data_IF_504054432770
#
_entry.id   IF_504054432770
#
_cell.length_a   1.000
_cell.length_b   1.000
_cell.length_c   1.000
_cell.angle_alpha   90.00
_cell.angle_beta   90.00
_cell.angle_gamma   90.00
#
_symmetry.space_group_name_H-M   'P 1'
#
loop_
_entity.id
_entity.type
_entity.pdbx_description
1 polymer ?
#
# COMPACT_ATOMS: atom_id res chain seq x y z
N UNK A 1 23.90 -14.55 8.90
CA UNK A 1 24.73 -12.83 9.08
C UNK A 1 23.75 -11.95 9.22
N UNK A 2 22.09 -12.07 8.66
CA UNK A 2 20.94 -10.77 8.35
C UNK A 2 20.53 -11.13 10.04
N UNK A 3 20.72 -11.96 10.79
CA UNK A 3 19.68 -12.11 12.14
C UNK A 3 20.59 -10.93 12.84
N UNK A 4 22.05 -11.51 12.79
CA UNK A 4 23.24 -10.53 13.83
C UNK A 4 22.83 -8.64 13.70
N UNK A 5 23.31 -8.54 12.53
CA UNK A 5 22.72 -7.17 11.74
C UNK A 5 21.38 -6.52 12.12
N UNK A 6 20.15 -7.49 12.54
CA UNK A 6 19.24 -6.56 13.31
C UNK A 6 18.83 -6.58 14.70
N UNK A 7 19.42 -7.46 15.12
CA UNK A 7 19.94 -7.49 16.24
C UNK A 7 20.85 -6.19 16.87
N UNK A 8 22.05 -5.84 16.20
CA UNK A 8 22.77 -4.92 16.51
C UNK A 8 22.07 -3.44 15.64
N UNK A 9 21.29 -3.23 14.85
CA UNK A 9 20.35 -2.05 14.66
C UNK A 9 19.25 -1.80 15.96
N UNK A 10 18.95 -2.68 16.47
CA UNK A 10 18.03 -2.72 17.13
C UNK A 10 18.32 -2.02 18.86
N UNK A 11 19.58 -1.61 19.17
CA UNK A 11 20.51 -1.29 20.39
C UNK A 11 20.78 -0.11 20.38
N UNK A 12 20.74 1.32 19.15
CA UNK A 12 21.38 2.50 19.01
C UNK A 12 20.32 3.21 19.54
N UNK A 13 20.80 4.30 20.22
CA UNK A 13 19.65 5.66 20.87
C UNK A 13 18.70 6.16 19.72
N UNK A 14 19.77 6.42 18.72
CA UNK A 14 19.00 6.00 17.43
C UNK A 14 17.27 5.75 16.89
N UNK A 15 17.29 4.82 16.97
CA UNK A 15 16.19 3.64 16.54
C UNK A 15 15.30 3.77 17.75
N UNK A 16 15.70 4.15 18.97
CA UNK A 16 14.84 4.12 19.96
C UNK A 16 13.60 5.60 19.80
N UNK A 17 14.70 6.67 19.19
CA UNK A 17 13.94 7.92 19.14
C UNK A 17 13.05 7.67 17.92
N UNK A 18 13.32 7.24 16.77
CA UNK A 18 12.37 6.51 15.52
C UNK A 18 11.37 5.98 16.06
N UNK A 19 11.55 5.36 17.24
CA UNK A 19 10.26 4.24 17.26
C UNK A 19 9.05 5.38 17.67
N UNK A 20 9.47 6.04 19.11
CA UNK A 20 8.73 7.02 19.39
C UNK A 20 8.12 8.03 18.89
N UNK A 21 8.85 8.52 17.67
CA UNK A 21 8.23 9.55 16.64
C UNK A 21 7.12 8.82 15.73
N UNK A 22 7.67 7.35 15.56
CA UNK A 22 6.33 6.88 14.74
C UNK A 22 5.28 6.15 15.32
N UNK A 23 5.54 6.41 17.03
CA UNK A 23 4.38 6.05 17.23
C UNK A 23 3.46 7.35 17.89
N UNK A 24 3.78 8.42 17.85
CA UNK A 24 3.61 9.50 17.82
C UNK A 24 2.53 9.92 16.68
N UNK A 25 3.32 10.07 15.50
CA UNK A 25 2.51 10.31 14.08
C UNK A 25 1.76 8.93 13.92
N UNK A 26 1.57 7.73 14.55
CA UNK A 26 0.43 7.22 13.98
C UNK A 26 -0.31 7.69 15.38
N UNK A 27 -0.29 7.95 16.20
CA UNK A 27 -1.47 8.41 17.11
C UNK A 27 -1.99 9.90 16.65
N UNK A 28 -1.03 10.43 15.68
CA UNK A 28 -1.83 12.16 15.38
C UNK A 28 -2.64 11.52 14.11
N UNK A 29 -2.51 10.36 12.60
CA UNK A 29 -2.69 9.82 12.03
C UNK A 29 -4.57 9.34 12.36
N UNK A 30 -4.39 8.70 13.62
CA UNK A 30 -5.63 7.90 14.04
C UNK A 30 -6.10 9.20 14.74
N UNK A 31 -6.13 9.90 15.00
CA UNK A 31 -6.78 11.39 15.45
C UNK A 31 -7.35 12.17 14.20
N UNK A 32 -6.62 12.41 13.25
CA UNK A 32 -7.34 13.42 12.10
C UNK A 32 -7.88 12.38 11.75
N UNK A 33 -8.01 10.76 11.19
CA UNK A 33 -8.58 9.72 10.57
C UNK A 33 -9.93 9.74 11.50
N UNK A 34 -10.23 9.78 12.73
CA UNK A 34 -10.95 9.70 13.55
C UNK A 34 -11.86 11.25 13.60
N UNK A 35 -11.31 12.46 13.65
CA UNK A 35 -11.69 13.80 13.72
C UNK A 35 -12.35 14.20 12.12
N UNK A 36 -11.70 13.45 11.02
CA UNK A 36 -12.32 13.84 9.85
C UNK A 36 -13.76 13.16 9.62
N UNK A 37 -13.62 11.67 9.84
CA UNK A 37 -15.10 10.98 9.66
C UNK A 37 -15.86 11.67 10.70
N UNK A 38 -15.55 12.02 11.82
CA UNK A 38 -16.80 13.09 12.81
C UNK A 38 -17.27 14.32 11.51
N UNK A 39 -15.96 15.30 11.07
CA UNK A 39 -16.12 15.93 10.80
C UNK A 39 -17.38 15.84 9.46
N UNK A 40 -17.21 14.66 8.87
CA UNK A 40 -18.14 14.21 7.71
C UNK A 40 -19.49 14.11 8.25
N UNK A 41 -19.88 13.45 9.23
CA UNK A 41 -21.25 13.50 9.44
C UNK A 41 -21.60 15.27 10.09
N UNK A 42 -20.85 15.99 10.34
CA UNK A 42 -21.68 17.65 10.61
C UNK A 42 -22.36 17.87 9.70
N UNK A 43 -23.13 18.75 9.72
CA UNK A 43 -23.97 19.35 8.77
C UNK A 43 -23.17 20.77 8.15
N UNK A 44 -22.12 20.09 7.41
CA UNK A 44 -21.65 21.25 6.78
C UNK A 44 -21.86 21.36 5.21
N UNK A 45 -21.24 22.28 4.97
CA UNK A 45 -21.77 22.88 2.98
C UNK A 45 -20.86 22.18 2.09
N UNK A 46 -20.82 22.02 0.77
CA UNK A 46 -20.19 20.75 0.09
C UNK A 46 -18.79 20.77 0.01
N UNK A 47 -18.66 22.16 -0.05
CA UNK A 47 -16.75 22.80 -0.25
C UNK A 47 -16.47 22.23 0.98
N UNK A 48 -16.61 21.95 1.96
CA UNK A 48 -16.11 21.81 3.30
C UNK A 48 -15.98 20.04 3.24
N UNK A 49 -16.79 19.28 2.45
CA UNK A 49 -16.92 18.30 2.75
C UNK A 49 -16.10 18.03 1.55
N UNK A 50 -15.96 18.26 0.41
CA UNK A 50 -14.64 18.24 -0.87
C UNK A 50 -13.65 18.31 -0.29
N UNK A 51 -13.28 19.09 1.14
CA UNK A 51 -11.84 19.38 1.49
C UNK A 51 -11.72 18.75 2.39
N UNK A 52 -12.65 17.87 3.13
CA UNK A 52 -12.37 17.02 4.42
C UNK A 52 -12.03 15.61 3.45
N UNK A 53 -12.68 15.06 2.74
CA UNK A 53 -12.75 14.02 1.78
C UNK A 53 -11.25 13.94 1.15
N UNK A 54 -10.63 14.82 0.58
CA UNK A 54 -9.24 16.06 0.24
C UNK A 54 -7.77 15.35 1.59
N UNK A 55 -8.56 15.86 2.23
CA UNK A 55 -7.46 15.85 3.61
C UNK A 55 -7.73 14.11 3.65
N UNK A 56 -8.81 13.78 4.03
CA UNK A 56 -8.90 11.73 4.51
C UNK A 56 -8.18 11.06 3.43
N UNK A 57 -7.99 11.29 2.12
CA UNK A 57 -7.78 10.65 1.14
C UNK A 57 -6.12 10.92 1.33
N UNK A 58 -5.72 12.04 1.79
CA UNK A 58 -3.61 12.27 2.35
C UNK A 58 -3.48 11.80 3.40
N UNK A 59 -4.55 11.48 4.44
CA UNK A 59 -4.16 11.20 5.76
C UNK A 59 -3.90 9.30 5.68
N UNK A 60 -4.81 8.87 4.86
CA UNK A 60 -4.79 7.43 4.68
C UNK A 60 -3.68 7.20 4.07
N UNK A 61 -3.41 7.83 2.87
CA UNK A 61 -2.13 7.48 2.24
C UNK A 61 -0.88 7.43 3.33
N UNK A 62 -0.59 8.75 4.28
CA UNK A 62 -0.09 8.29 5.61
C UNK A 62 -0.06 7.24 6.61
N UNK A 63 -1.12 6.94 6.45
CA UNK A 63 -1.75 5.36 7.50
C UNK A 63 -1.22 4.14 6.59
N UNK A 64 -1.10 4.01 5.39
CA UNK A 64 -0.76 3.22 4.39
C UNK A 64 1.08 3.28 4.54
N UNK A 65 1.41 4.49 4.44
CA UNK A 65 2.87 4.67 4.34
C UNK A 65 3.21 4.30 5.72
N UNK A 66 3.05 4.82 7.03
CA UNK A 66 2.87 4.13 8.57
C UNK A 66 2.62 2.49 8.23
N UNK A 67 2.15 2.00 7.86
CA UNK A 67 1.94 0.64 7.89
C UNK A 67 2.96 -0.17 7.08
N UNK A 68 3.43 0.48 5.87
CA UNK A 68 4.98 0.12 4.74
C UNK A 68 5.72 0.05 5.56
N UNK A 69 6.15 1.52 6.51
CA UNK A 69 7.17 1.02 7.46
C UNK A 69 7.06 0.11 8.80
N UNK A 70 6.14 -0.27 8.60
CA UNK A 70 5.88 -1.70 9.96
C UNK A 70 6.27 -2.94 8.79
N UNK A 71 6.13 -3.17 7.09
CA UNK A 71 6.35 -3.68 6.66
C UNK A 71 8.21 -4.88 7.02
N UNK A 72 8.86 -3.46 6.68
CA UNK A 72 9.94 -3.50 6.79
C UNK A 72 10.92 -3.36 8.10
N UNK A 73 9.80 -3.43 9.23
CA UNK A 73 10.10 -3.20 10.70
C UNK A 73 10.63 -1.86 11.17
N UNK A 74 10.95 -0.86 10.43
CA UNK A 74 11.37 0.53 10.80
C UNK A 74 10.06 1.21 11.41
N UNK A 75 9.09 0.63 11.52
CA UNK A 75 8.03 1.24 12.47
C UNK A 75 8.64 1.25 14.11
N UNK A 76 8.93 0.57 14.59
CA UNK A 76 9.77 0.19 16.07
C UNK A 76 10.22 -0.87 16.35
N UNK A 77 11.61 -0.67 17.41
CA UNK A 77 12.87 -1.31 17.66
C UNK A 77 12.20 -2.81 18.11
N UNK A 78 11.26 -2.71 19.02
CA UNK A 78 10.29 -3.83 19.48
C UNK A 78 9.53 -4.63 17.97
N UNK A 79 10.07 -5.79 17.35
CA UNK A 79 8.56 -6.48 16.69
C UNK A 79 7.37 -6.80 17.13
N UNK A 80 6.56 -6.59 18.35
CA UNK A 80 5.56 -6.84 19.30
C UNK A 80 5.12 -5.30 19.10
N UNK A 81 5.30 -4.29 18.93
CA UNK A 81 5.37 -3.17 19.00
C UNK A 81 5.11 -2.55 17.56
N UNK A 82 6.09 -2.75 16.81
CA UNK A 82 6.14 -2.48 15.34
C UNK A 82 5.08 -3.77 14.77
N UNK A 83 4.95 -5.08 14.91
CA UNK A 83 3.52 -5.56 14.75
C UNK A 83 2.35 -4.99 15.10
N UNK A 84 2.23 -4.46 16.26
CA UNK A 84 1.18 -3.82 16.67
C UNK A 84 0.31 -2.38 16.18
N UNK A 85 1.28 -1.64 15.98
CA UNK A 85 1.91 -0.67 14.79
C UNK A 85 0.65 -0.71 13.60
N UNK A 86 1.46 -1.60 12.80
CA UNK A 86 1.14 -2.47 11.08
C UNK A 86 -0.13 -2.54 11.57
N UNK A 87 -0.50 -3.46 12.77
CA UNK A 87 -2.17 -4.06 12.47
C UNK A 87 -2.91 -2.96 12.47
N UNK A 88 -2.59 -1.95 13.30
CA UNK A 88 -3.67 -0.66 14.23
C UNK A 88 -3.88 -0.03 12.50
N UNK A 89 -2.69 0.18 12.07
CA UNK A 89 -3.00 1.34 10.85
C UNK A 89 -3.35 0.54 9.97
N UNK A 90 -3.57 -0.84 9.93
CA UNK A 90 -4.22 -1.47 8.75
C UNK A 90 -5.72 -1.80 9.11
N UNK A 91 -6.14 -1.66 10.38
CA UNK A 91 -7.60 -2.14 10.81
C UNK A 91 -8.13 -0.72 10.42
N UNK A 92 -7.62 0.99 10.66
CA UNK A 92 -7.84 1.85 10.19
C UNK A 92 -8.00 1.75 8.59
N UNK A 93 -7.12 1.55 7.90
CA UNK A 93 -6.92 1.23 6.00
C UNK A 93 -8.13 0.19 5.80
N UNK A 94 -8.72 -0.76 6.72
CA UNK A 94 -9.45 -1.28 6.47
C UNK A 94 -9.03 -2.86 5.32
N UNK A 95 -8.23 -3.49 6.21
CA UNK A 95 -7.48 -4.54 5.42
C UNK A 95 -6.81 -5.41 6.64
N UNK A 96 -6.12 -6.52 6.49
CA UNK A 96 -5.63 -7.25 7.18
C UNK A 96 -4.08 -6.67 7.31
N UNK A 97 -3.14 -6.80 8.29
CA UNK A 97 -1.79 -6.33 8.00
C UNK A 97 -0.99 -7.23 7.53
N UNK A 98 -1.01 -8.76 8.14
CA UNK A 98 -0.29 -10.18 7.59
C UNK A 98 -1.18 -10.10 5.65
N UNK A 99 -1.98 -9.67 5.45
CA UNK A 99 -2.50 -9.60 3.98
C UNK A 99 -1.46 -8.89 3.38
N UNK A 100 -1.53 -7.60 3.59
CA UNK A 100 -0.56 -6.92 2.67
C UNK A 100 0.96 -6.99 2.65
N UNK A 101 1.38 -7.37 4.14
CA UNK A 101 2.77 -7.82 4.18
C UNK A 101 3.08 -8.51 3.18
N UNK A 102 2.73 -9.59 3.56
CA UNK A 102 3.04 -11.03 2.73
C UNK A 102 2.93 -10.16 0.87
N UNK A 103 2.21 -9.94 0.92
CA UNK A 103 1.94 -9.49 -0.41
C UNK A 103 3.03 -8.53 -1.29
N UNK A 104 3.26 -7.15 -0.01
CA UNK A 104 4.06 -6.64 -0.37
C UNK A 104 6.19 -6.97 -0.33
N UNK A 105 6.05 -8.01 0.61
CA UNK A 105 7.39 -9.14 0.73
C UNK A 105 7.49 -9.28 -0.78
N UNK A 106 6.33 -10.16 -1.32
CA UNK A 106 6.45 -10.69 -2.40
C UNK A 106 6.69 -9.62 -3.67
N UNK A 107 6.26 -8.35 -3.53
CA UNK A 107 5.97 -7.33 -4.51
C UNK A 107 8.02 -6.84 -4.66
N UNK A 108 8.44 -7.06 -3.63
CA UNK A 108 10.20 -6.45 -3.97
C UNK A 108 10.55 -7.69 -4.78
N UNK A 109 10.26 -8.63 -4.63
CA UNK A 109 10.90 -9.73 -5.29
C UNK A 109 10.58 -9.82 -7.19
N UNK A 110 9.17 -9.92 -7.13
CA UNK A 110 8.40 -9.97 -8.57
C UNK A 110 8.09 -8.62 -9.06
N UNK A 111 8.87 -7.63 -8.33
CA UNK A 111 8.43 -6.09 -8.97
C UNK A 111 9.19 -5.81 -10.58
N UNK A 112 8.29 -5.48 -11.75
CA UNK A 112 8.78 -5.47 -13.17
C UNK A 112 8.94 -6.97 -13.73
N UNK A 113 8.46 -8.10 -13.17
CA UNK A 113 8.21 -9.52 -13.66
C UNK A 113 7.21 -9.80 -14.24
N UNK A 114 7.15 -10.63 -15.46
CA UNK A 114 5.87 -10.71 -16.14
C UNK A 114 4.71 -10.89 -15.04
N UNK A 115 4.88 -11.08 -13.67
CA UNK A 115 3.81 -11.24 -12.65
C UNK A 115 2.79 -9.73 -12.33
N UNK A 116 3.36 -8.71 -12.33
CA UNK A 116 3.44 -7.41 -11.96
C UNK A 116 3.25 -6.55 -13.09
N UNK A 117 3.61 -6.63 -14.56
CA UNK A 117 3.60 -5.97 -15.72
C UNK A 117 1.57 -5.19 -15.80
N UNK A 118 1.38 -4.41 -15.29
CA UNK A 118 0.21 -4.28 -15.46
C UNK A 118 -0.51 -3.26 -16.56
N UNK A 119 0.92 -2.26 -16.95
CA UNK A 119 0.40 -1.39 -18.25
C UNK A 119 0.67 -2.64 -19.72
N UNK A 120 1.32 -3.68 -19.53
CA UNK A 120 1.65 -4.24 -20.77
C UNK A 120 0.50 -5.63 -20.86
N UNK A 121 -0.04 -5.68 -21.96
CA UNK A 121 -0.46 -7.34 -22.57
C UNK A 121 0.42 -7.97 -22.87
N UNK A 122 0.41 -9.11 -22.54
CA UNK A 122 1.63 -10.15 -22.50
C UNK A 122 1.11 -11.18 -23.46
N UNK A 123 1.91 -12.09 -23.89
CA UNK A 123 2.18 -12.81 -25.48
C UNK A 123 0.93 -14.30 -24.85
N UNK A 124 -0.22 -14.10 -25.41
CA UNK A 124 -1.32 -15.13 -24.72
C UNK A 124 -2.18 -14.48 -23.96
N UNK A 125 -2.40 -13.30 -23.32
CA UNK A 125 -3.32 -12.44 -22.18
C UNK A 125 -4.25 -12.09 -23.27
N UNK A 126 -5.66 -12.12 -22.75
CA UNK A 126 -7.09 -11.56 -23.44
C UNK A 126 -7.01 -10.18 -23.63
N UNK A 127 -6.93 -9.21 -24.39
CA UNK A 127 -6.65 -7.42 -24.43
C UNK A 127 -7.77 -7.11 -23.62
N UNK A 128 -8.68 -7.38 -23.69
CA UNK A 128 -9.98 -6.61 -23.42
C UNK A 128 -10.31 -7.14 -21.74
N UNK A 129 -9.61 -8.35 -21.48
CA UNK A 129 -9.96 -8.68 -19.90
C UNK A 129 -8.42 -8.00 -19.40
N UNK A 130 -7.41 -7.62 -19.54
CA UNK A 130 -6.09 -7.00 -19.52
C UNK A 130 -6.69 -5.89 -19.19
N UNK A 131 -7.18 -4.82 -19.98
CA UNK A 131 -7.39 -3.53 -19.94
C UNK A 131 -8.49 -3.45 -18.61
N UNK A 132 -10.05 -4.24 -18.56
CA UNK A 132 -10.56 -4.43 -18.14
C UNK A 132 -10.06 -4.15 -16.33
N UNK A 133 -9.57 -5.19 -16.40
CA UNK A 133 -8.82 -5.55 -15.03
C UNK A 133 -7.96 -4.54 -14.66
N UNK A 134 -7.07 -3.88 -15.71
CA UNK A 134 -5.98 -2.69 -15.12
C UNK A 134 -6.88 -1.60 -14.48
N UNK A 135 -8.10 -1.22 -15.36
CA UNK A 135 -8.92 0.28 -15.06
C UNK A 135 -9.47 -0.53 -13.57
N UNK A 136 -10.74 -1.51 -13.61
CA UNK A 136 -10.86 -2.30 -12.17
C UNK A 136 -9.92 -1.85 -10.95
N UNK A 137 -8.38 -2.48 -11.34
CA UNK A 137 -7.45 -2.14 -10.21
C UNK A 137 -7.06 -0.96 -10.24
N UNK A 138 -6.65 0.09 -11.08
CA UNK A 138 -6.52 1.51 -10.79
C UNK A 138 -7.28 2.88 -10.69
N UNK A 139 -8.94 2.29 -10.38
CA UNK A 139 -10.47 2.87 -10.20
C UNK A 139 -10.52 2.45 -8.95
N UNK A 140 -9.95 1.96 -8.35
CA UNK A 140 -10.18 1.60 -6.82
C UNK A 140 -9.83 -0.26 -6.35
N UNK A 141 -10.00 -0.64 -7.27
CA UNK A 141 -9.82 -2.84 -7.36
C UNK A 141 -8.79 -2.83 -6.35
N UNK A 142 -7.77 -1.97 -6.39
CA UNK A 142 -6.77 -2.66 -6.06
C UNK A 142 -7.00 -2.32 -4.17
N UNK A 143 -7.42 -1.42 -3.81
CA UNK A 143 -7.73 -1.56 -2.18
C UNK A 143 -9.01 -2.14 -1.89
N UNK A 144 -10.12 -2.48 -3.02
CA UNK A 144 -10.91 -3.35 -2.58
C UNK A 144 -10.88 -4.26 -2.47
N UNK A 145 -9.87 -5.11 -3.84
CA UNK A 145 -9.63 -6.33 -3.62
C UNK A 145 -8.96 -6.98 -2.08
N UNK A 146 -8.00 -5.82 -1.60
CA UNK A 146 -7.49 -6.11 0.07
C UNK A 146 -9.22 -6.05 1.09
N UNK A 147 -9.55 -5.21 0.94
CA UNK A 147 -10.94 -5.42 1.65
C UNK A 147 -11.32 -6.60 1.68
N UNK A 148 -12.07 -7.15 0.28
CA UNK A 148 -12.86 -7.99 0.22
C UNK A 148 -11.99 -9.31 0.88
N UNK A 149 -10.83 -9.50 0.64
CA UNK A 149 -9.98 -10.58 0.78
C UNK A 149 -9.53 -10.69 2.09
N UNK A 150 -9.44 -9.61 2.76
CA UNK A 150 -9.86 -9.35 4.30
C UNK A 150 -11.07 -9.87 5.26
N UNK A 151 -12.24 -9.90 4.13
CA UNK A 151 -13.12 -10.42 5.14
C UNK A 151 -13.70 -12.03 4.63
N UNK A 152 -13.41 -11.95 3.19
CA UNK A 152 -13.41 -13.54 2.97
C UNK A 152 -12.54 -14.69 2.59
N UNK A 153 -11.15 -14.40 2.79
CA UNK A 153 -10.13 -15.68 3.70
C UNK A 153 -10.84 -16.09 4.63
N UNK A 154 -10.58 -15.12 5.54
CA UNK A 154 -10.92 -15.98 6.80
C UNK A 154 -11.62 -17.11 7.28
N UNK A 155 -12.60 -16.57 6.57
CA UNK A 155 -13.85 -17.83 6.09
C UNK A 155 -13.49 -18.92 5.44
N UNK A 156 -12.52 -19.00 4.87
CA UNK A 156 -12.06 -20.46 3.79
C UNK A 156 -10.82 -21.13 4.51
N UNK A 157 -10.84 -22.23 3.99
CA UNK A 157 -9.78 -23.07 4.43
C UNK A 157 -8.60 -22.99 3.97
N UNK A 158 -7.68 -22.73 4.94
CA UNK A 158 -5.63 -22.36 4.48
C UNK A 158 -5.81 -23.54 3.20
N UNK A 159 -6.23 -24.67 3.38
CA UNK A 159 -6.01 -25.37 2.27
C UNK A 159 -6.56 -25.36 0.89
N UNK A 160 -7.62 -25.16 0.99
CA UNK A 160 -8.57 -24.77 -0.28
C UNK A 160 -7.89 -23.41 -0.85
N UNK A 161 -7.73 -22.49 -0.21
CA UNK A 161 -6.58 -21.13 -0.45
C UNK A 161 -5.41 -21.91 -1.25
N UNK A 162 -4.45 -22.31 -1.04
CA UNK A 162 -3.12 -23.00 -1.37
C UNK A 162 -3.69 -23.40 -2.93
N UNK A 163 -4.81 -24.31 -2.55
CA UNK A 163 -5.02 -25.23 -3.96
C UNK A 163 -5.71 -24.74 -4.94
N UNK A 164 -6.43 -23.23 -4.68
CA UNK A 164 -6.83 -22.39 -5.79
C UNK A 164 -5.41 -21.89 -6.37
N UNK A 165 -4.54 -21.17 -5.27
CA UNK A 165 -3.83 -20.67 -5.78
C UNK A 165 -2.44 -21.07 -7.17
N UNK A 166 -2.44 -22.44 -6.69
CA UNK A 166 -1.80 -23.21 -7.74
C UNK A 166 -2.89 -23.44 -9.11
N UNK A 167 -4.08 -23.58 -9.05
CA UNK A 167 -4.64 -23.88 -10.53
C UNK A 167 -5.11 -22.48 -10.98
N UNK A 168 -4.52 -21.57 -10.81
CA UNK A 168 -5.12 -20.24 -10.98
C UNK A 168 -3.87 -19.23 -11.60
N UNK A 169 -3.05 -20.45 -11.95
CA UNK A 169 -1.62 -19.90 -12.29
C UNK A 169 -1.44 -18.64 -13.70
N UNK A 170 -2.53 -18.64 -14.22
CA UNK A 170 -2.54 -17.51 -15.31
C UNK A 170 -3.01 -15.82 -14.35
N UNK A 171 -3.02 -15.79 -13.46
CA UNK A 171 -2.81 -14.74 -12.68
C UNK A 171 -1.80 -14.45 -11.87
N UNK A 172 -0.51 -14.71 -12.38
CA UNK A 172 0.46 -15.36 -11.60
C UNK A 172 0.74 -14.56 -10.56
N UNK A 173 0.74 -12.87 -10.48
CA UNK A 173 1.68 -12.04 -9.41
C UNK A 173 0.59 -12.66 -7.82
N UNK A 174 -0.51 -12.39 -8.25
CA UNK A 174 -1.61 -12.53 -7.09
C UNK A 174 -1.43 -13.93 -6.70
N UNK A 175 -1.51 -15.08 -7.04
CA UNK A 175 -1.13 -16.23 -6.86
C UNK A 175 -0.10 -16.34 -6.01
N UNK A 176 0.91 -16.20 -6.63
CA UNK A 176 2.42 -16.34 -5.90
C UNK A 176 2.23 -15.60 -4.91
N UNK A 177 1.88 -14.57 -4.75
CA UNK A 177 1.83 -13.65 -3.20
C UNK A 177 0.86 -14.64 -1.88
N UNK A 178 0.19 -15.34 -2.72
CA UNK A 178 -0.92 -16.36 -1.58
C UNK A 178 -0.17 -17.37 -1.26
N UNK A 179 0.77 -18.08 -2.72
CA UNK A 179 1.87 -19.45 -2.11
C UNK A 179 2.97 -18.84 -0.78
N UNK A 180 3.15 -17.81 -0.74
CA UNK A 180 4.06 -17.18 0.50
C UNK A 180 3.30 -17.58 1.70
N UNK A 181 2.15 -17.34 2.14
CA UNK A 181 1.59 -17.29 2.81
C UNK A 181 1.52 -18.93 4.07
N UNK A 182 1.35 -18.82 5.49
CA UNK A 182 2.01 -20.31 5.72
C UNK A 182 0.54 -20.24 6.76
N UNK A 183 0.49 -21.17 7.49
CA UNK A 183 -0.86 -21.73 8.76
C UNK A 183 -0.50 -20.53 9.34
N UNK A 184 0.19 -20.23 9.76
CA UNK A 184 1.00 -19.19 11.06
C UNK A 184 0.28 -17.96 10.54
N UNK A 185 0.51 -17.28 8.88
CA UNK A 185 0.23 -16.30 8.76
C UNK A 185 -1.39 -15.88 8.69
N UNK A 186 -2.06 -17.25 8.03
CA UNK A 186 -3.65 -17.28 8.37
C UNK A 186 -4.06 -17.24 9.34
N UNK A 187 -3.62 -17.74 10.50
CA UNK A 187 -4.48 -18.00 11.93
C UNK A 187 -4.19 -15.80 12.24
N UNK A 188 -3.22 -15.56 11.85
CA UNK A 188 -3.13 -14.23 12.25
C UNK A 188 -3.62 -12.81 11.61
N UNK A 189 -4.25 -13.41 10.08
CA UNK A 189 -4.83 -12.82 9.07
C UNK A 189 -6.45 -12.47 9.77
N UNK A 190 -7.01 -14.21 10.24
CA UNK A 190 -8.20 -14.38 10.47
C UNK A 190 -8.14 -13.23 12.10
N UNK A 191 -7.38 -13.59 13.04
CA UNK A 191 -7.99 -12.89 14.09
C UNK A 191 -7.77 -10.67 13.56
N UNK A 192 -6.91 -10.55 13.30
CA UNK A 192 -6.63 -9.09 12.87
C UNK A 192 -7.79 -8.57 11.99
N UNK A 193 -8.44 -9.62 11.08
CA UNK A 193 -9.69 -9.33 10.34
C UNK A 193 -11.20 -9.05 11.82
N UNK A 194 -10.88 -9.89 12.35
CA UNK A 194 -11.80 -10.11 13.16
C UNK A 194 -11.76 -8.57 14.42
N UNK A 195 -10.30 -8.98 14.46
CA UNK A 195 -10.26 -7.17 15.15
C UNK A 195 -10.39 -6.26 14.67
N UNK A 196 -10.52 -6.18 13.47
CA UNK A 196 -10.70 -5.22 12.18
C UNK A 196 -12.18 -4.61 12.15
N UNK A 197 -13.03 -5.87 12.33
CA UNK A 197 -14.48 -5.78 12.22
C UNK A 197 -15.11 -5.56 13.88
N UNK A 198 -14.71 -6.35 14.88
CA UNK A 198 -14.65 -5.52 16.27
C UNK A 198 -14.99 -4.07 16.47
N UNK A 199 -13.33 -3.21 15.58
CA UNK A 199 -13.60 -1.93 15.88
C UNK A 199 -14.29 -1.39 14.93
N UNK A 200 -14.94 -1.87 13.80
CA UNK A 200 -15.22 -0.74 12.61
C UNK A 200 -16.69 -1.11 13.45
N UNK A 201 -17.41 -1.89 13.74
CA UNK A 201 -18.72 -1.77 14.18
C UNK A 201 -18.87 -1.43 15.28
N UNK A 202 -17.73 -1.36 16.39
CA UNK A 202 -18.00 -0.88 17.86
C UNK A 202 -17.81 0.70 17.97
N UNK A 203 -17.00 1.18 16.53
CA UNK A 203 -17.07 2.83 16.27
C UNK A 203 -18.55 3.49 15.98
N UNK A 204 -18.84 2.81 14.52
CA UNK A 204 -20.09 3.04 14.32
C UNK A 204 -21.07 2.54 14.96
N UNK A 205 -21.21 2.32 15.99
CA UNK A 205 -22.54 1.97 16.94
C UNK A 205 -22.29 3.49 17.97
N UNK A 206 -20.91 3.46 18.79
CA UNK A 206 -20.42 4.14 19.54
C UNK A 206 -20.78 5.73 19.21
N UNK A 207 -20.33 5.92 18.21
CA UNK A 207 -20.27 7.47 17.51
C UNK A 207 -21.51 7.65 16.50
N UNK A 208 -22.36 6.89 16.34
CA UNK A 208 -24.07 6.87 15.40
C UNK A 208 -23.06 7.24 13.93
N UNK A 209 -21.76 6.55 13.56
CA UNK A 209 -21.72 7.06 12.26
C UNK A 209 -22.54 5.95 11.08
N UNK A 210 -23.15 6.96 10.22
CA UNK A 210 -23.45 6.48 8.94
C UNK A 210 -22.65 5.64 8.09
N UNK A 211 -23.34 4.31 7.89
CA UNK A 211 -22.59 3.73 6.32
C UNK A 211 -22.46 4.04 5.30
N UNK A 212 -23.33 5.23 4.87
CA UNK A 212 -23.46 5.84 3.65
C UNK A 212 -22.23 6.86 3.37
N UNK A 213 -21.83 7.56 4.69
CA UNK A 213 -20.83 8.50 4.65
C UNK A 213 -19.45 7.48 4.58
N UNK A 214 -19.30 6.80 5.58
CA UNK A 214 -18.00 5.63 5.42
C UNK A 214 -17.67 5.33 3.91
N UNK A 215 -19.26 4.73 3.61
CA UNK A 215 -18.70 4.66 2.13
C UNK A 215 -18.57 5.24 1.23
N UNK A 216 -18.50 6.53 1.01
CA UNK A 216 -17.84 7.48 0.87
C UNK A 216 -16.93 7.68 0.81
N UNK A 217 -16.55 7.85 2.23
CA UNK A 217 -14.69 8.65 2.18
C UNK A 217 -13.95 7.01 2.00
N UNK A 218 -14.33 5.78 1.94
CA UNK A 218 -13.59 4.85 1.48
C UNK A 218 -13.39 4.84 0.55
N UNK A 219 -14.63 4.89 -0.86
CA UNK A 219 -14.68 4.70 -2.08
C UNK A 219 -13.58 5.98 -2.60
N UNK A 220 -13.49 7.19 -2.03
CA UNK A 220 -12.93 8.16 -2.62
C UNK A 220 -11.52 8.30 -2.12
N UNK A 221 -11.20 7.26 -1.18
CA UNK A 221 -10.35 6.76 -0.88
C UNK A 221 -9.48 5.24 -1.53
N UNK A 222 -10.14 4.47 -1.64
CA UNK A 222 -10.35 3.48 -2.77
C UNK A 222 -9.52 3.88 -4.09
N UNK A 223 -10.30 5.16 -4.80
CA UNK A 223 -9.88 5.62 -5.92
C UNK A 223 -8.51 5.99 -5.81
N UNK A 224 -8.30 6.87 -4.57
CA UNK A 224 -7.06 7.80 -4.41
C UNK A 224 -6.06 6.98 -4.20
N UNK A 225 -5.76 5.67 -3.66
CA UNK A 225 -5.37 5.01 -3.03
C UNK A 225 -4.38 4.19 -4.09
N UNK A 226 -5.39 3.22 -4.75
CA UNK A 226 -5.43 2.86 -5.72
C UNK A 226 -4.59 3.18 -7.68
N UNK A 227 -5.13 4.57 -7.64
CA UNK A 227 -4.53 5.33 -8.84
C UNK A 227 -3.49 5.25 -8.10
N UNK A 228 -2.72 5.73 -7.20
CA UNK A 228 -1.56 6.11 -6.38
C UNK A 228 -0.39 4.79 -6.59
N UNK A 229 -0.94 4.12 -6.33
CA UNK A 229 0.03 2.62 -5.75
C UNK A 229 0.73 1.98 -7.29
N UNK A 230 0.23 2.11 -7.97
CA UNK A 230 0.63 1.58 -9.76
C UNK A 230 1.67 3.03 -10.28
N UNK A 231 1.64 4.16 -10.21
CA UNK A 231 2.57 5.33 -10.79
C UNK A 231 3.95 5.26 -10.34
N UNK A 232 4.32 4.40 -9.72
CA UNK A 232 5.35 4.19 -9.10
C UNK A 232 6.54 3.45 -9.65
N UNK A 233 5.74 2.51 -10.50
CA UNK A 233 6.77 1.38 -11.36
C UNK A 233 5.84 1.18 -12.59
N UNK A 234 4.64 1.75 -13.21
CA UNK A 234 4.47 1.85 -14.68
C UNK A 234 5.60 2.72 -15.55
N UNK A 235 5.90 1.94 -16.26
CA UNK A 235 6.80 2.09 -18.09
C UNK A 235 8.05 2.48 -16.88
N UNK A 236 8.62 2.07 -15.82
CA UNK A 236 9.70 2.06 -15.36
C UNK A 236 10.96 0.89 -16.01
N UNK A 237 11.96 0.81 -16.44
CA UNK A 237 12.87 -0.10 -16.10
C UNK A 237 12.03 -2.00 -15.65
N UNK A 238 12.87 -2.95 -16.40
CA UNK A 238 12.17 -4.33 -16.21
C UNK A 238 13.42 -4.21 -15.47
N UNK A 239 13.68 -3.62 -14.12
CA UNK A 239 14.78 -4.34 -13.08
C UNK A 239 13.93 -4.42 -11.94
N UNK A 240 14.24 -5.46 -10.86
CA UNK A 240 13.35 -5.52 -9.62
C UNK A 240 13.61 -4.15 -8.96
N UNK A 241 15.02 -3.54 -8.83
CA UNK A 241 15.06 -3.12 -8.07
C UNK A 241 15.16 -1.61 -8.63
N UNK A 242 15.73 -0.88 -9.83
CA UNK A 242 15.69 0.21 -10.58
C UNK A 242 14.25 0.02 -10.96
N UNK A 243 13.12 -0.42 -11.15
CA UNK A 243 11.74 -0.64 -11.71
C UNK A 243 10.97 0.67 -10.69
N UNK A 244 11.31 1.60 -10.28
CA UNK A 244 10.35 2.28 -9.70
C UNK A 244 11.37 3.74 -10.12
N UNK A 245 10.21 4.90 -9.27
CA UNK A 245 10.21 6.33 -9.54
C UNK A 245 10.46 7.05 -8.42
N UNK A 246 11.39 7.86 -8.07
CA UNK A 246 11.08 8.67 -7.06
C UNK A 246 10.24 9.84 -7.54
N UNK A 247 9.17 10.28 -7.05
CA UNK A 247 7.87 11.35 -7.47
C UNK A 247 8.07 12.59 -6.40
N UNK A 248 8.33 13.54 -7.10
CA UNK A 248 8.33 14.80 -6.32
C UNK A 248 7.02 15.54 -6.03
N UNK A 249 7.11 16.40 -4.77
CA UNK A 249 6.07 16.58 -4.31
C UNK A 249 6.07 17.74 -3.13
N UNK A 250 5.03 18.55 -3.28
CA UNK A 250 5.07 19.54 -2.11
C UNK A 250 5.55 19.17 -0.36
N UNK A 251 6.63 19.66 -0.01
CA UNK A 251 6.83 19.59 1.31
C UNK A 251 5.81 18.93 2.75
N UNK A 252 5.10 20.21 2.38
CA UNK A 252 3.66 19.26 3.48
C UNK A 252 3.03 17.90 3.14
N UNK A 253 2.69 17.73 1.57
CA UNK A 253 2.02 16.48 1.53
C UNK A 253 3.29 15.58 1.13
N UNK A 254 4.47 15.39 1.18
CA UNK A 254 5.50 14.55 1.31
C UNK A 254 5.36 14.04 2.48
N UNK A 255 5.19 15.01 3.45
CA UNK A 255 5.56 14.50 4.89
C UNK A 255 4.55 13.60 5.53
N UNK A 256 3.15 14.15 5.02
CA UNK A 256 1.59 13.42 4.95
C UNK A 256 2.19 12.16 4.65
N UNK A 257 2.94 11.98 3.77
CA UNK A 257 3.05 10.32 2.96
C UNK A 257 4.34 9.65 3.71
N UNK A 258 5.13 10.52 4.61
CA UNK A 258 6.01 9.70 5.07
C UNK A 258 7.56 9.84 4.08
N UNK A 259 7.85 10.47 3.33
CA UNK A 259 8.20 10.17 2.27
C UNK A 259 8.33 8.76 1.21
N UNK A 260 6.96 8.27 1.19
CA UNK A 260 6.23 7.18 0.69
C UNK A 260 7.04 7.09 -0.91
N UNK A 261 6.44 8.63 -1.17
CA UNK A 261 7.23 9.03 -2.79
C UNK A 261 8.51 8.85 -3.05
N UNK A 262 9.38 8.40 -2.55
CA UNK A 262 10.71 8.17 -3.15
C UNK A 262 10.58 6.98 -2.95
N UNK A 263 10.27 6.00 -3.89
CA UNK A 263 10.45 4.92 -4.17
C UNK A 263 11.18 4.31 -4.52
N UNK A 264 11.65 4.30 -5.59
CA UNK A 264 13.27 4.16 -6.03
C UNK A 264 14.21 4.10 -4.97
N UNK A 265 14.62 4.96 -4.05
CA UNK A 265 15.29 4.59 -3.07
C UNK A 265 15.19 3.92 -2.22
N UNK A 266 13.24 3.40 -1.69
CA UNK A 266 12.61 2.89 -0.95
C UNK A 266 13.39 1.00 -1.83
N UNK A 267 13.05 0.88 -2.95
CA UNK A 267 13.34 -0.34 -3.56
C UNK A 267 15.09 -0.69 -3.30
N UNK A 268 15.66 0.53 -3.33
CA UNK A 268 17.28 0.49 -3.19
C UNK A 268 17.72 0.24 -1.66
N UNK A 269 16.97 0.65 -0.86
CA UNK A 269 17.25 0.84 0.36
C UNK A 269 15.86 0.36 1.66
N UNK A 270 15.69 -0.79 1.22
CA UNK A 270 14.28 -1.12 1.77
C UNK A 270 14.15 -0.67 3.27
N UNK A 271 15.18 -1.17 3.97
CA UNK A 271 15.69 -1.27 5.39
C UNK A 271 16.03 0.49 5.86
N UNK A 272 15.96 1.32 5.02
CA UNK A 272 15.97 2.65 5.87
C UNK A 272 14.62 3.02 5.96
N UNK A 273 14.54 3.77 7.26
CA UNK A 273 13.12 4.44 7.86
C UNK A 273 13.02 5.90 7.13
N UNK A 274 12.05 5.90 6.87
CA UNK A 274 11.38 7.12 6.00
C UNK A 274 11.75 8.33 6.39
N UNK A 275 12.46 8.44 7.42
CA UNK A 275 12.60 10.00 7.66
C UNK A 275 14.17 9.91 7.06
N UNK A 276 15.32 9.09 6.63
CA UNK A 276 16.46 9.66 5.98
C UNK A 276 16.07 9.08 4.43
N UNK A 277 14.91 9.33 3.83
CA UNK A 277 14.84 8.95 2.35
C UNK A 277 15.02 10.09 1.75
N UNK A 278 14.75 11.07 2.15
CA UNK A 278 14.64 12.58 1.32
C UNK A 278 16.12 12.82 1.43
N UNK A 279 17.16 12.67 1.95
CA UNK A 279 18.62 12.83 2.26
C UNK A 279 19.16 11.73 1.06
N UNK A 280 18.76 10.60 0.87
CA UNK A 280 19.41 9.74 -0.43
C UNK A 280 18.65 10.47 -1.66
N UNK A 281 17.99 11.36 -2.12
CA UNK A 281 17.37 11.54 -3.66
C UNK A 281 18.09 12.39 -4.22
N UNK A 282 18.94 11.96 -5.48
CA UNK A 282 18.94 13.04 -6.10
C UNK A 282 17.88 13.68 -6.42
N UNK A 283 17.37 15.01 -6.15
CA UNK A 283 16.12 15.92 -6.47
C UNK A 283 16.66 16.28 -7.95
N UNK A 284 16.84 16.04 -9.20
CA UNK A 284 16.90 16.22 -10.28
C UNK A 284 16.38 14.95 -11.21
N UNK A 285 16.72 14.08 -10.68
CA UNK A 285 16.32 12.43 -11.24
C UNK A 285 14.92 12.21 -10.79
N UNK A 286 14.07 13.03 -9.89
CA UNK A 286 12.43 13.38 -9.47
C UNK A 286 11.69 13.38 -10.58
N UNK A 287 10.64 12.71 -10.88
CA UNK A 287 9.81 12.84 -11.57
C UNK A 287 8.23 13.71 -11.31
N UNK A 288 7.54 14.24 -12.00
CA UNK A 288 6.32 14.96 -11.04
C UNK A 288 5.46 14.23 -11.15
N UNK A 289 4.75 14.33 -9.80
CA UNK A 289 3.54 13.07 -9.40
C UNK A 289 2.22 13.08 -9.78
N UNK A 290 1.92 14.57 -10.41
CA UNK A 290 0.67 14.63 -11.25
C UNK A 290 0.79 14.28 -12.30
N UNK A 291 1.79 14.31 -12.95
CA UNK A 291 1.97 13.78 -14.35
C UNK A 291 2.56 12.23 -14.57
N UNK A 292 3.25 11.99 -13.57
CA UNK A 292 2.67 10.06 -13.63
C UNK A 292 1.69 9.45 -13.59
N UNK A 293 0.74 10.43 -12.20
CA UNK A 293 -0.67 9.64 -12.09
C UNK A 293 -1.75 9.87 -13.09
N UNK A 294 -1.76 11.04 -14.09
CA UNK A 294 -2.35 11.20 -15.38
C UNK A 294 -1.81 10.01 -16.29
N UNK A 295 -0.56 9.81 -16.34
CA UNK A 295 -0.24 8.12 -17.30
C UNK A 295 -0.58 7.29 -16.72
N UNK A 296 -1.29 6.98 -15.71
CA UNK A 296 -1.79 5.71 -15.47
C UNK A 296 -2.93 5.45 -15.79
N UNK A 297 -3.59 6.47 -16.37
CA UNK A 297 -5.00 6.13 -16.84
C UNK A 297 -4.59 5.83 -18.35
N UNK A 298 -3.56 5.92 -19.38
CA UNK A 298 -3.76 5.51 -20.30
C UNK A 298 -3.40 4.13 -20.12
N UNK A 299 -4.17 2.97 -21.11
CA UNK A 299 -4.79 1.74 -21.74
C UNK A 299 -3.06 1.19 -21.36
N UNK A 300 -2.94 -0.01 -21.00
CA UNK A 300 -2.36 -1.52 -21.65
C UNK A 300 -1.89 -1.23 -22.61
N UNK A 301 -0.44 -1.58 -23.52
CA UNK A 301 -0.29 -1.57 -24.43
C UNK A 301 0.13 -2.73 -24.72
N UNK A 302 0.49 -2.92 -25.85
CA UNK A 302 1.14 -4.69 -26.21
C UNK A 302 2.27 -4.78 -25.45
N UNK A 303 2.95 -5.90 -25.39
CA UNK A 303 4.58 -6.18 -24.54
C UNK A 303 5.24 -5.49 -25.93
N UNK A 304 6.45 -5.46 -25.57
CA UNK A 304 7.47 -4.78 -26.91
C UNK A 304 8.21 -6.07 -27.29
N UNK A 305 8.35 -5.98 -28.22
CA UNK A 305 9.28 -7.43 -29.08
C UNK A 305 10.30 -7.29 -28.55
N UNK A 306 11.12 -6.02 -28.39
CA UNK A 306 12.52 -6.00 -27.55
C UNK A 306 12.60 -5.35 -26.49
N UNK A 307 12.28 -6.30 -25.37
CA UNK A 307 12.43 -5.64 -23.91
C UNK A 307 13.22 -4.70 -23.47
N UNK A 308 14.52 -4.93 -24.31
CA UNK A 308 15.49 -3.74 -24.15
C UNK A 308 15.38 -2.54 -24.41
N UNK A 309 14.54 -2.30 -25.06
CA UNK A 309 13.81 -1.18 -25.26
C UNK A 309 13.30 -0.02 -24.13
N UNK A 310 12.45 -0.67 -23.00
CA UNK A 310 11.77 -0.42 -22.18
C UNK A 310 12.79 0.17 -20.97
N UNK A 311 14.22 0.03 -21.04
CA UNK A 311 15.01 0.25 -19.92
C UNK A 311 15.41 1.43 -20.30
N UNK A 312 14.97 2.17 -21.90
CA UNK A 312 15.45 3.35 -22.02
C UNK A 312 14.83 4.42 -22.05
N UNK A 313 13.28 4.18 -21.96
CA UNK A 313 12.66 5.22 -21.98
C UNK A 313 12.30 6.02 -20.19
N UNK A 314 13.37 6.58 -20.28
CA UNK A 314 12.61 7.98 -19.37
C UNK A 314 11.94 8.49 -20.31
N UNK A 315 10.60 9.39 -19.81
CA UNK A 315 10.11 10.64 -20.14
C UNK A 315 10.67 11.66 -19.10
#
# INVERSE_FOLDING_TARGET
MQSTMAIERASTPEHAWLGRHNLAVLAAQTLAWWGLIQAMHAPLGVLWKVAILTLFCLVMQGVFSMMHECFHRNGHRSARVNWAMGAWASTLFGSSYTLIRVNHEGHHQRNRTPAELAEYILPGERPALKVGLYYFAVLGGIWLASLLATLILPLVPFSRVKGLAVRWASMDGYNRAFAQFTARDWRVLRGEAVLALCWWIGCSWLFGWQWQTLLLMYAAFAFSYSSLQWIYHLRTPLDRIEGAFDLRLPTPIRWLFLNFNYNLQHHRHPDAPWQSMHARVDQRETQPLWWRWLGAFRPPEPYPADPSQLSKVYF
#
